data_IF_560113945120
#
_entry.id   IF_560113945120
#
_cell.length_a   1.000
_cell.length_b   1.000
_cell.length_c   1.000
_cell.angle_alpha   90.00
_cell.angle_beta   90.00
_cell.angle_gamma   90.00
#
_symmetry.space_group_name_H-M   'P 1'
#
loop_
_entity.id
_entity.type
_entity.pdbx_description
1 polymer ?
#
# COMPACT_ATOMS: atom_id res chain seq x y z
N UNK A 1 -32.27 -19.12 -11.64
CA UNK A 1 -30.95 -19.61 -11.45
C UNK A 1 -29.39 -18.52 -12.12
N UNK A 2 -29.42 -18.21 -13.93
CA UNK A 2 -28.50 -17.95 -14.14
C UNK A 2 -28.32 -16.49 -12.98
N UNK A 3 -29.50 -15.71 -13.07
CA UNK A 3 -29.60 -14.62 -12.45
C UNK A 3 -29.20 -14.32 -10.86
N UNK A 4 -29.10 -15.31 -10.21
CA UNK A 4 -28.91 -16.15 -8.92
C UNK A 4 -27.20 -16.43 -8.62
N UNK A 5 -26.74 -17.18 -9.33
CA UNK A 5 -25.69 -17.45 -9.68
C UNK A 5 -24.48 -15.97 -10.05
N UNK A 6 -24.50 -15.14 -11.06
CA UNK A 6 -24.25 -13.71 -10.80
C UNK A 6 -24.24 -13.01 -9.95
N UNK A 7 -25.39 -12.75 -8.93
CA UNK A 7 -25.71 -11.91 -8.17
C UNK A 7 -24.11 -12.73 -6.65
N UNK A 8 -24.09 -13.67 -6.76
CA UNK A 8 -23.31 -14.91 -5.20
C UNK A 8 -21.74 -14.20 -6.45
N UNK A 9 -21.80 -14.57 -7.69
CA UNK A 9 -20.40 -14.36 -7.76
C UNK A 9 -19.82 -12.71 -8.07
N UNK A 10 -20.66 -11.78 -7.85
CA UNK A 10 -20.38 -9.97 -7.52
C UNK A 10 -20.43 -10.08 -5.93
N UNK A 11 -21.18 -10.72 -5.43
CA UNK A 11 -20.39 -10.53 -3.84
C UNK A 11 -19.32 -11.27 -3.27
N UNK A 12 -19.07 -12.24 -4.30
CA UNK A 12 -17.82 -12.85 -3.75
C UNK A 12 -16.73 -11.86 -4.21
N UNK A 13 -16.67 -11.11 -5.27
CA UNK A 13 -15.09 -10.07 -5.43
C UNK A 13 -14.51 -9.94 -4.56
N UNK A 14 -13.74 -9.73 -3.78
CA UNK A 14 -12.33 -9.31 -2.84
C UNK A 14 -12.16 -8.21 -3.50
N UNK A 15 -12.16 -6.82 -3.15
CA UNK A 15 -11.06 -5.88 -4.02
C UNK A 15 -9.66 -6.51 -2.76
N UNK A 16 -9.11 -6.84 -3.96
CA UNK A 16 -7.05 -7.05 -3.37
C UNK A 16 -6.47 -5.56 -3.17
N UNK A 17 -6.45 -5.71 -2.14
CA UNK A 17 -5.50 -4.63 -1.43
C UNK A 17 -3.77 -4.71 -2.19
N UNK A 18 -3.59 -3.41 -3.41
CA UNK A 18 -2.56 -3.68 -3.98
C UNK A 18 -1.21 -3.33 -2.75
N UNK A 19 -0.42 -3.22 -3.55
CA UNK A 19 0.75 -2.89 -2.76
C UNK A 19 0.89 -1.48 -2.22
N UNK A 20 0.98 -0.68 -1.32
CA UNK A 20 1.75 0.32 -0.89
C UNK A 20 2.83 0.73 -0.97
N UNK A 21 3.29 1.49 -2.15
CA UNK A 21 4.57 2.37 -2.04
C UNK A 21 4.79 3.81 -1.70
N UNK A 22 5.79 3.34 -0.91
CA UNK A 22 5.91 4.40 0.45
C UNK A 22 7.40 5.41 0.16
N UNK A 23 7.29 6.52 -0.24
CA UNK A 23 8.79 7.12 -0.61
C UNK A 23 9.00 7.81 0.63
N UNK A 24 10.18 7.36 1.15
CA UNK A 24 10.97 7.92 2.45
C UNK A 24 11.96 8.68 2.35
N UNK A 25 11.64 9.95 2.54
CA UNK A 25 12.95 10.90 3.07
C UNK A 25 14.14 9.61 3.61
N UNK A 26 15.79 10.00 2.81
CA UNK A 26 16.57 8.93 3.64
C UNK A 26 16.99 9.33 4.88
N UNK A 27 16.74 10.55 5.30
CA UNK A 27 17.18 11.10 6.96
C UNK A 27 16.45 10.73 7.70
N UNK A 28 14.96 9.84 7.45
CA UNK A 28 14.27 9.20 8.48
C UNK A 28 13.46 7.42 7.72
N UNK A 29 14.55 7.00 7.58
CA UNK A 29 14.76 5.72 7.12
C UNK A 29 15.56 5.24 8.16
N UNK A 30 15.69 5.62 9.59
CA UNK A 30 16.04 5.14 10.58
C UNK A 30 14.46 4.50 11.03
N UNK A 31 13.15 4.80 10.99
CA UNK A 31 12.10 5.25 11.69
C UNK A 31 10.84 4.39 10.75
N UNK A 32 11.28 3.77 9.14
CA UNK A 32 10.12 3.66 8.53
C UNK A 32 10.05 2.14 9.46
N UNK A 33 10.95 1.35 9.37
CA UNK A 33 10.89 -0.47 9.77
C UNK A 33 9.51 -0.93 10.75
N UNK A 34 9.68 0.43 11.36
CA UNK A 34 9.11 0.30 13.10
C UNK A 34 7.77 0.72 12.99
N UNK A 35 7.21 1.81 12.12
CA UNK A 35 5.93 2.10 11.79
C UNK A 35 5.37 0.75 10.87
N UNK A 36 6.17 0.51 9.27
CA UNK A 36 5.51 -0.60 9.05
C UNK A 36 5.17 -2.02 9.67
N UNK A 37 6.11 -2.12 11.24
CA UNK A 37 5.86 -3.36 11.73
C UNK A 37 4.68 -3.15 13.08
N UNK A 38 4.21 -1.98 13.15
CA UNK A 38 2.90 -1.32 13.90
C UNK A 38 2.06 -1.38 13.29
N UNK A 39 1.69 -0.73 11.62
CA UNK A 39 0.84 -0.77 10.84
C UNK A 39 0.58 -2.15 10.54
N UNK A 40 1.61 -3.31 10.35
CA UNK A 40 0.46 -4.52 9.64
C UNK A 40 0.53 -5.18 11.15
N UNK A 41 0.93 -4.63 11.99
CA UNK A 41 -0.89 -5.74 13.51
C UNK A 41 -1.82 -5.25 13.25
N UNK A 42 -2.70 -4.73 12.77
CA UNK A 42 -4.06 -3.97 12.05
C UNK A 42 -3.93 -4.37 10.47
N UNK A 43 -3.09 -4.55 9.76
CA UNK A 43 -3.24 -4.83 8.05
C UNK A 43 -2.55 -5.89 7.36
N UNK A 44 -2.20 -7.52 8.34
CA UNK A 44 -1.22 -8.23 7.84
C UNK A 44 -1.00 -8.45 6.52
N UNK A 45 -2.05 -8.33 5.46
CA UNK A 45 -2.09 -8.55 4.51
C UNK A 45 -1.66 -7.75 3.45
N UNK A 46 -1.10 -6.37 3.74
CA UNK A 46 -0.69 -4.72 3.41
C UNK A 46 0.87 -5.03 2.81
N UNK A 47 1.11 -5.38 1.42
CA UNK A 47 2.65 -5.02 0.96
C UNK A 47 2.88 -3.57 1.13
N UNK A 48 3.96 -3.15 1.96
CA UNK A 48 4.38 -2.18 1.78
C UNK A 48 5.54 -2.38 1.38
N UNK A 49 6.10 -1.71 0.37
CA UNK A 49 7.48 -1.29 -0.72
C UNK A 49 7.56 0.06 0.02
N UNK A 50 9.37 0.11 0.32
CA UNK A 50 9.19 1.52 0.59
C UNK A 50 10.88 1.55 -0.76
N UNK A 51 10.48 3.26 -0.75
CA UNK A 51 11.62 3.59 -1.93
C UNK A 51 12.35 4.63 -1.12
N UNK A 52 14.23 4.77 -0.76
CA UNK A 52 14.39 5.91 -0.49
C UNK A 52 15.05 6.59 -1.26
N UNK A 53 15.08 8.51 -0.79
CA UNK A 53 15.26 9.22 -1.44
C UNK A 53 15.58 10.99 -0.64
N UNK A 54 15.87 11.62 -1.37
CA UNK A 54 15.77 13.31 -1.10
C UNK A 54 14.27 13.62 -0.91
N UNK A 55 13.42 13.85 -0.02
CA UNK A 55 12.43 14.83 -0.51
C UNK A 55 11.98 16.08 -1.56
N UNK A 56 13.42 16.56 -1.74
CA UNK A 56 13.26 17.20 -3.20
C UNK A 56 13.41 16.67 -3.80
N UNK A 57 13.58 15.33 -4.48
CA UNK A 57 13.68 14.33 -5.74
C UNK A 57 12.63 13.92 -5.89
N UNK A 58 11.38 13.07 -4.41
CA UNK A 58 10.23 12.70 -4.65
C UNK A 58 9.16 13.92 -5.31
N UNK A 59 9.39 15.19 -4.69
CA UNK A 59 8.61 16.08 -4.88
C UNK A 59 8.81 16.72 -6.16
N UNK A 60 9.81 16.80 -6.76
CA UNK A 60 9.97 16.51 -8.44
C UNK A 60 9.26 16.07 -9.01
N UNK A 61 9.36 14.68 -8.76
CA UNK A 61 8.36 13.83 -9.14
C UNK A 61 7.19 13.74 -9.30
N UNK A 62 6.67 14.61 -8.60
CA UNK A 62 5.12 14.27 -8.54
C UNK A 62 4.64 15.79 -8.87
N UNK A 63 5.14 16.71 -8.82
CA UNK A 63 5.26 17.82 -9.78
C UNK A 63 4.79 18.34 -11.03
N UNK A 64 5.58 17.33 -11.57
CA UNK A 64 5.24 16.92 -13.32
C UNK A 64 3.98 15.82 -13.90
#
# INVERSE_FOLDING_TARGET
MKKIILTLAILYSTAFAGTINVAVAANVSYAINDLIKEFNKTNPDTKIQVTLGSSGKFTAQIQN
#
